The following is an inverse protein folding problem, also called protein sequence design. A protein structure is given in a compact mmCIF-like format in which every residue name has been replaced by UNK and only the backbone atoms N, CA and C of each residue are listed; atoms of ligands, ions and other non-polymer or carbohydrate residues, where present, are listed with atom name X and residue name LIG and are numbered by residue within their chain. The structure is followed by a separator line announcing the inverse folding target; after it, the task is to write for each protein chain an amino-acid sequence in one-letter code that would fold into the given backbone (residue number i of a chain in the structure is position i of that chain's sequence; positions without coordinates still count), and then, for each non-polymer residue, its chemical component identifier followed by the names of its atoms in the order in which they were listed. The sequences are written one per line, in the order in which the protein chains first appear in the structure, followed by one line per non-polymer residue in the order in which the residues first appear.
data_IF_649171472658
#
_entry.id   IF_649171472658
#
_cell.length_a   1.000
_cell.length_b   1.000
_cell.length_c   1.000
_cell.angle_alpha   90.00
_cell.angle_beta   90.00
_cell.angle_gamma   90.00
#
_symmetry.space_group_name_H-M   'P 1'
#
loop_
_entity.id
_entity.type
_entity.pdbx_description
1 polymer ?
#
# COMPACT_ATOMS: atom_id res chain seq x y z
N UNK A 1 13.55 -24.94 17.20
CA UNK A 1 15.35 -24.37 16.72
C UNK A 1 15.50 -23.91 15.69
N UNK A 2 16.58 -23.47 15.23
CA UNK A 2 16.81 -22.84 13.86
C UNK A 2 17.13 -24.20 13.28
N UNK A 3 16.68 -24.43 11.98
CA UNK A 3 17.52 -24.79 10.89
C UNK A 3 18.11 -24.48 10.32
N UNK A 4 19.41 -25.05 10.12
CA UNK A 4 20.68 -24.88 9.40
C UNK A 4 20.03 -25.43 7.58
N UNK A 5 20.61 -25.30 6.68
CA UNK A 5 21.02 -25.78 5.42
C UNK A 5 22.05 -26.07 5.61
N UNK A 6 22.20 -27.27 5.31
CA UNK A 6 23.52 -28.04 4.66
C UNK A 6 23.99 -27.15 3.45
N UNK A 7 24.69 -27.01 3.10
CA UNK A 7 25.04 -25.56 1.26
C UNK A 7 25.81 -27.11 0.60
N UNK A 8 26.32 -28.12 1.36
CA UNK A 8 27.19 -29.24 0.58
C UNK A 8 26.42 -29.72 -0.48
N UNK A 9 26.12 -29.47 -1.75
CA UNK A 9 25.51 -29.65 -2.71
C UNK A 9 26.17 -31.25 -3.25
N UNK A 10 25.09 -32.76 -2.56
CA UNK A 10 25.20 -33.72 -3.56
C UNK A 10 26.00 -33.57 -4.86
N UNK A 11 26.50 -34.77 -4.99
CA UNK A 11 27.20 -34.72 -6.51
C UNK A 11 26.29 -35.66 -7.80
N UNK A 12 25.46 -36.05 -7.08
CA UNK A 12 24.18 -36.63 -7.77
C UNK A 12 23.16 -35.46 -8.13
N UNK A 13 22.50 -34.08 -7.25
CA UNK A 13 22.22 -32.83 -7.44
C UNK A 13 22.95 -31.85 -8.39
N UNK A 14 24.41 -32.01 -8.40
CA UNK A 14 25.08 -30.95 -9.06
C UNK A 14 25.18 -31.66 -10.57
N UNK A 15 24.45 -32.78 -11.20
CA UNK A 15 24.37 -33.56 -11.98
C UNK A 15 23.55 -32.95 -12.66
N UNK A 16 22.14 -33.22 -12.19
CA UNK A 16 20.95 -33.43 -12.45
C UNK A 16 20.68 -31.70 -12.75
N UNK A 17 21.05 -30.88 -11.43
CA UNK A 17 20.91 -28.98 -12.05
C UNK A 17 21.35 -28.49 -13.33
N UNK A 18 22.86 -28.95 -13.57
CA UNK A 18 23.79 -28.52 -14.43
C UNK A 18 23.02 -28.65 -15.62
N UNK A 19 22.89 -30.09 -15.76
CA UNK A 19 22.37 -30.57 -16.93
C UNK A 19 20.50 -30.70 -17.64
N UNK A 20 20.03 -29.95 -16.60
CA UNK A 20 18.74 -29.60 -16.53
C UNK A 20 18.05 -28.30 -16.60
N UNK A 21 18.85 -27.19 -15.95
CA UNK A 21 18.99 -26.18 -16.21
C UNK A 21 19.82 -25.11 -16.50
N UNK A 22 18.67 -24.56 -17.84
CA UNK A 22 19.90 -23.26 -18.52
C UNK A 22 20.65 -22.29 -17.62
N UNK A 23 21.60 -21.78 -18.40
CA UNK A 23 22.91 -21.00 -16.95
C UNK A 23 22.26 -19.86 -17.09
N UNK A 24 21.96 -19.26 -18.19
CA UNK A 24 21.36 -17.83 -18.28
C UNK A 24 19.96 -17.48 -17.97
N UNK A 25 18.76 -18.70 -17.37
CA UNK A 25 17.97 -18.31 -16.46
C UNK A 25 18.17 -17.37 -15.34
N UNK A 26 16.90 -16.21 -15.43
CA UNK A 26 16.93 -15.65 -14.24
C UNK A 26 16.80 -16.12 -12.72
N UNK A 27 16.11 -17.19 -12.56
CA UNK A 27 16.25 -17.41 -11.30
C UNK A 27 17.85 -18.04 -11.21
N UNK A 28 18.64 -18.63 -11.96
CA UNK A 28 20.14 -18.71 -11.71
C UNK A 28 21.04 -17.46 -11.69
N UNK A 29 20.41 -16.77 -12.54
CA UNK A 29 21.19 -15.69 -12.40
C UNK A 29 21.20 -14.51 -11.10
N UNK A 30 19.84 -14.61 -10.70
CA UNK A 30 19.51 -13.75 -9.10
C UNK A 30 20.51 -14.99 -8.29
N UNK A 31 20.54 -16.41 -7.98
CA UNK A 31 21.02 -17.34 -7.35
C UNK A 31 22.36 -17.02 -6.93
N UNK A 32 22.93 -16.85 -8.03
CA UNK A 32 24.62 -16.52 -7.80
C UNK A 32 24.86 -15.05 -7.99
N UNK A 33 24.03 -13.64 -8.07
CA UNK A 33 24.52 -12.70 -7.84
C UNK A 33 23.74 -12.20 -6.23
N UNK A 34 22.80 -12.64 -5.64
CA UNK A 34 22.37 -12.37 -4.26
C UNK A 34 22.64 -13.10 -3.68
N UNK A 35 23.41 -12.76 -2.17
CA UNK A 35 23.38 -13.61 -1.28
C UNK A 35 22.33 -13.65 -0.23
N UNK A 36 21.56 -14.73 0.09
CA UNK A 36 20.28 -14.76 1.16
C UNK A 36 21.43 -15.61 2.56
N UNK A 37 22.28 -15.36 2.73
CA UNK A 37 22.50 -15.72 4.09
C UNK A 37 22.56 -14.57 4.98
N UNK A 38 22.03 -13.44 4.99
CA UNK A 38 21.47 -12.50 5.82
C UNK A 38 20.31 -12.93 6.09
N UNK A 39 19.84 -13.79 5.92
CA UNK A 39 18.40 -14.30 6.03
C UNK A 39 18.39 -14.99 7.44
N UNK A 40 19.34 -15.85 7.35
CA UNK A 40 19.84 -16.18 8.33
C UNK A 40 20.00 -15.70 9.80
N UNK A 41 20.62 -14.30 9.86
CA UNK A 41 21.23 -13.20 9.94
C UNK A 41 20.38 -12.48 10.96
N UNK A 42 19.36 -12.27 10.24
CA UNK A 42 18.16 -11.26 10.61
C UNK A 42 17.39 -12.32 11.24
N UNK A 43 16.96 -13.32 11.23
CA UNK A 43 15.85 -14.21 11.92
C UNK A 43 16.18 -15.01 13.18
N UNK A 44 17.90 -15.11 12.96
CA UNK A 44 18.23 -15.75 14.13
C UNK A 44 17.74 -15.68 15.65
N UNK A 45 17.16 -14.54 15.78
CA UNK A 45 16.53 -14.12 17.46
C UNK A 45 14.97 -15.07 17.77
N UNK A 46 14.14 -15.16 16.58
CA UNK A 46 12.61 -15.72 15.94
C UNK A 46 12.87 -16.85 16.71
N UNK A 47 14.12 -17.60 16.85
CA UNK A 47 14.26 -19.16 17.69
C UNK A 47 14.56 -19.10 18.27
N UNK A 48 14.36 -20.67 19.09
CA UNK A 48 14.87 -21.03 20.35
C UNK A 48 16.16 -21.58 19.93
N UNK A 49 17.33 -21.40 20.84
CA UNK A 49 18.59 -21.80 20.62
C UNK A 49 18.44 -23.39 20.61
N UNK A 50 17.68 -23.71 22.06
CA UNK A 50 18.29 -25.36 21.74
C UNK A 50 17.24 -26.23 22.02
N UNK A 51 16.01 -25.78 21.86
CA UNK A 51 14.76 -26.24 22.08
C UNK A 51 13.58 -26.35 20.89
N UNK A 52 12.66 -27.28 20.62
CA UNK A 52 12.03 -27.88 20.26
C UNK A 52 12.42 -28.67 18.71
N UNK A 53 11.61 -29.27 17.96
CA UNK A 53 12.29 -29.79 16.67
C UNK A 53 12.58 -28.35 15.55
N UNK A 54 13.88 -28.68 15.18
CA UNK A 54 14.66 -28.09 13.62
C UNK A 54 13.51 -27.43 12.39
N UNK A 55 13.31 -26.11 12.61
CA UNK A 55 12.75 -25.73 11.53
C UNK A 55 13.48 -25.79 10.13
N UNK A 56 12.49 -25.71 9.21
CA UNK A 56 13.14 -25.53 7.99
C UNK A 56 14.26 -23.98 7.88
N UNK A 57 15.34 -24.25 6.83
CA UNK A 57 15.94 -23.21 7.23
C UNK A 57 15.65 -21.60 6.79
N UNK A 58 15.64 -20.52 7.66
CA UNK A 58 15.16 -19.65 7.12
C UNK A 58 15.00 -19.04 5.68
N UNK A 59 16.57 -19.09 5.20
CA UNK A 59 16.96 -18.84 3.85
C UNK A 59 16.23 -19.65 3.02
N UNK A 60 15.91 -21.23 2.87
CA UNK A 60 14.79 -21.75 2.12
C UNK A 60 13.74 -21.05 1.79
N UNK A 61 12.64 -20.98 3.30
CA UNK A 61 11.63 -20.40 3.66
C UNK A 61 11.26 -19.16 2.94
N UNK A 62 13.00 -18.11 3.18
CA UNK A 62 12.55 -16.64 2.29
C UNK A 62 12.68 -17.01 0.28
N UNK A 63 13.31 -17.73 -0.04
CA UNK A 63 13.65 -18.12 -1.11
C UNK A 63 11.92 -18.74 -2.07
N UNK A 64 11.47 -19.46 -0.95
CA UNK A 64 9.92 -19.97 -1.36
C UNK A 64 9.42 -19.23 -1.14
N UNK A 65 9.35 -17.95 -0.66
CA UNK A 65 8.49 -16.69 -0.80
C UNK A 65 8.66 -15.86 -1.93
N UNK A 66 10.12 -15.91 -1.81
CA UNK A 66 10.18 -15.18 -3.68
C UNK A 66 9.67 -15.83 -4.22
N UNK A 67 9.90 -17.29 -4.82
CA UNK A 67 9.29 -17.89 -5.68
C UNK A 67 7.64 -17.82 -5.63
N UNK A 68 6.91 -17.60 -4.81
CA UNK A 68 5.34 -17.44 -4.78
C UNK A 68 5.37 -16.38 -5.61
N UNK A 69 5.78 -15.36 -4.97
CA UNK A 69 5.39 -13.62 -6.08
C UNK A 69 5.76 -13.88 -7.22
N UNK A 70 7.32 -14.35 -7.46
CA UNK A 70 7.74 -14.24 -8.53
C UNK A 70 6.65 -15.00 -10.01
N UNK A 71 6.45 -16.06 -9.18
CA UNK A 71 5.83 -17.10 -10.00
C UNK A 71 3.82 -16.94 -9.91
N UNK A 72 3.55 -16.00 -9.14
CA UNK A 72 2.30 -15.65 -8.84
C UNK A 72 1.34 -16.96 -8.57
N UNK A 73 1.95 -17.61 -7.60
CA UNK A 73 1.89 -18.39 -7.02
C UNK A 73 0.98 -18.51 -5.31
N UNK A 74 0.24 -19.27 -5.16
CA UNK A 74 -0.14 -19.28 -3.39
C UNK A 74 0.44 -20.66 -3.10
N UNK A 75 0.26 -20.47 -1.48
CA UNK A 75 1.16 -21.44 -0.57
C UNK A 75 0.92 -22.63 -1.13
N UNK A 76 -0.20 -23.00 -1.35
CA UNK A 76 -0.40 -24.54 -1.94
C UNK A 76 0.42 -25.17 -2.98
N UNK A 77 0.20 -23.99 -4.10
CA UNK A 77 0.56 -24.15 -5.34
C UNK A 77 2.35 -24.35 -5.22
N UNK A 78 2.70 -23.06 -4.91
CA UNK A 78 4.77 -23.24 -4.34
C UNK A 78 5.24 -24.32 -3.76
N UNK A 79 4.46 -24.94 -2.84
CA UNK A 79 4.90 -26.19 -1.78
C UNK A 79 4.37 -27.22 -3.16
N UNK A 80 3.53 -27.25 -4.05
CA UNK A 80 3.28 -28.36 -4.64
C UNK A 80 4.68 -28.60 -6.08
N UNK A 81 4.69 -27.02 -6.19
CA UNK A 81 5.53 -27.08 -7.07
C UNK A 81 7.11 -27.25 -7.33
N UNK A 82 7.61 -27.69 -5.62
CA UNK A 82 8.84 -27.48 -5.29
C UNK A 82 9.06 -29.07 -5.20
N UNK A 83 8.13 -29.68 -5.21
CA UNK A 83 8.08 -31.33 -5.37
C UNK A 83 8.64 -31.92 -6.72
N UNK A 84 8.59 -31.01 -7.98
CA UNK A 84 8.70 -31.18 -8.78
C UNK A 84 9.54 -30.80 -9.39
N UNK A 85 9.40 -29.13 -9.82
CA UNK A 85 10.02 -28.53 -10.50
C UNK A 85 11.75 -28.45 -9.80
N UNK A 86 12.00 -28.71 -10.76
CA UNK A 86 14.04 -29.02 -10.36
C UNK A 86 14.39 -27.53 -10.79
N UNK A 87 13.88 -26.83 -11.26
CA UNK A 87 14.49 -24.89 -11.34
C UNK A 87 13.89 -24.53 -9.88
N UNK A 88 13.11 -24.90 -9.22
CA UNK A 88 12.61 -24.56 -8.16
C UNK A 88 13.23 -25.07 -6.87
N UNK A 89 13.57 -26.22 -6.83
CA UNK A 89 14.35 -27.20 -5.68
C UNK A 89 15.81 -25.90 -6.17
N UNK A 90 16.43 -26.05 -6.87
CA UNK A 90 18.03 -26.02 -7.28
C UNK A 90 17.66 -24.02 -6.84
N UNK A 91 17.04 -23.71 -6.89
CA UNK A 91 17.24 -22.02 -6.48
C UNK A 91 16.59 -21.80 -5.05
N UNK A 92 16.11 -22.64 -4.27
CA UNK A 92 15.93 -22.54 -3.12
C UNK A 92 16.66 -23.47 -1.95
N UNK A 93 17.42 -24.19 -3.26
CA UNK A 93 18.73 -24.80 -2.59
C UNK A 93 18.09 -25.96 -1.72
N UNK A 94 17.30 -26.77 -2.61
CA UNK A 94 16.22 -27.83 -1.71
C UNK A 94 17.20 -29.19 -3.04
N UNK A 95 17.99 -30.26 -2.16
CA UNK A 95 18.71 -31.54 -2.89
C UNK A 95 17.33 -32.16 -3.65
N UNK A 96 17.56 -33.00 -4.23
CA UNK A 96 16.34 -34.47 -4.49
C UNK A 96 15.97 -34.89 -3.55
N UNK A 97 16.16 -35.79 -2.77
CA UNK A 97 16.12 -35.71 -1.75
C UNK A 97 15.67 -35.49 -0.45
N UNK A 98 15.61 -34.08 0.01
CA UNK A 98 15.35 -33.64 0.72
C UNK A 98 13.79 -32.78 0.61
N UNK A 99 13.21 -32.86 1.92
CA UNK A 99 12.06 -32.87 2.39
C UNK A 99 12.06 -31.34 1.83
N UNK A 100 10.53 -30.85 1.78
CA UNK A 100 9.80 -29.51 1.38
C UNK A 100 9.50 -29.27 2.40
N UNK A 101 9.13 -27.55 2.18
CA UNK A 101 8.01 -27.05 3.44
C UNK A 101 6.77 -27.09 2.59
N UNK A 102 5.72 -27.17 4.11
CA UNK A 102 4.27 -27.38 3.63
C UNK A 102 4.05 -25.88 3.37
N UNK A 103 2.25 -25.72 3.15
CA UNK A 103 2.00 -24.09 3.03
C UNK A 103 1.64 -23.65 4.70
N UNK A 104 1.24 -24.58 5.61
CA UNK A 104 1.38 -24.17 7.02
C UNK A 104 3.18 -23.48 7.65
N UNK A 105 4.02 -23.99 6.73
CA UNK A 105 5.03 -23.78 7.27
C UNK A 105 5.31 -22.46 6.97
N UNK A 106 4.60 -22.13 5.40
CA UNK A 106 4.96 -20.41 5.17
C UNK A 106 4.43 -19.32 5.68
N UNK A 107 3.00 -19.91 6.08
CA UNK A 107 1.96 -19.08 7.13
C UNK A 107 2.78 -18.83 8.57
N UNK A 108 3.49 -19.68 9.41
CA UNK A 108 4.13 -19.37 10.52
C UNK A 108 5.58 -18.81 9.72
N UNK A 109 6.20 -18.81 9.32
CA UNK A 109 7.18 -18.31 9.05
C UNK A 109 6.91 -16.49 8.49
N UNK A 110 5.67 -16.23 7.77
CA UNK A 110 6.08 -14.71 7.67
C UNK A 110 5.21 -14.20 8.92
N UNK A 111 4.91 -14.64 9.71
CA UNK A 111 3.95 -14.32 11.42
C UNK A 111 5.24 -14.13 12.13
N UNK A 112 5.97 -15.25 12.36
CA UNK A 112 7.57 -14.85 12.80
C UNK A 112 7.93 -13.74 12.06
N UNK A 113 8.13 -13.17 10.92
CA UNK A 113 9.38 -12.44 10.40
C UNK A 113 8.03 -10.80 10.82
N UNK A 114 7.36 -11.01 10.86
CA UNK A 114 6.46 -9.40 11.03
C UNK A 114 7.02 -8.44 9.89
N UNK A 115 7.03 -7.41 10.17
CA UNK A 115 6.45 -6.43 8.58
C UNK A 115 8.10 -5.64 9.26
N UNK A 116 8.80 -5.98 10.49
CA UNK A 116 10.19 -4.88 10.75
C UNK A 116 11.04 -6.15 9.84
N UNK A 117 10.76 -7.12 10.44
CA UNK A 117 12.47 -8.02 9.98
C UNK A 117 11.84 -8.21 8.52
N UNK A 118 10.52 -8.45 7.70
CA UNK A 118 10.57 -8.18 6.54
C UNK A 118 11.23 -7.28 5.67
N UNK A 119 10.74 -5.87 6.35
CA UNK A 119 11.91 -4.56 5.81
C UNK A 119 13.02 -4.38 5.95
N UNK A 120 13.64 -5.31 6.88
CA UNK A 120 15.41 -5.35 7.29
C UNK A 120 15.22 -6.75 5.97
N UNK A 121 14.87 -7.15 5.49
CA UNK A 121 15.34 -7.93 4.89
C UNK A 121 15.34 -7.48 2.85
N UNK A 122 14.47 -6.89 3.37
CA UNK A 122 14.07 -5.81 2.07
C UNK A 122 15.61 -5.09 1.45
N UNK A 123 15.65 -4.27 2.78
CA UNK A 123 17.10 -3.24 2.74
C UNK A 123 18.42 -3.95 2.46
N UNK A 124 18.16 -5.10 3.09
CA UNK A 124 19.78 -6.24 2.84
C UNK A 124 20.02 -6.24 1.14
N UNK A 125 19.01 -7.04 0.18
CA UNK A 125 18.69 -6.30 -0.63
C UNK A 125 19.00 -5.66 -1.55
N UNK A 126 18.24 -4.19 -1.20
CA UNK A 126 18.82 -2.82 -2.01
C UNK A 126 20.74 -2.73 -1.47
N UNK A 127 21.02 -3.25 -0.46
CA UNK A 127 22.09 -3.05 -0.46
C UNK A 127 22.89 -3.59 -0.91
N UNK A 128 22.91 -4.79 -0.94
CA UNK A 128 23.57 -5.83 -2.27
C UNK A 128 23.40 -5.04 -3.52
N UNK A 129 22.49 -4.63 -3.81
CA UNK A 129 22.26 -4.23 -4.94
C UNK A 129 23.20 -3.15 -5.42
N UNK A 130 22.87 -1.79 -4.33
CA UNK A 130 24.80 -0.54 -4.10
C UNK A 130 25.35 -1.20 -3.98
N UNK A 131 26.04 -1.98 -3.07
CA UNK A 131 27.53 -2.65 -3.25
C UNK A 131 27.74 -3.11 -4.68
N UNK A 132 27.10 -3.49 -5.13
CA UNK A 132 27.79 -4.16 -6.73
C UNK A 132 27.62 -3.00 -7.58
N UNK A 133 26.74 -1.96 -7.34
CA UNK A 133 27.16 -0.54 -8.44
C UNK A 133 26.17 -0.99 -9.64
N UNK A 134 24.65 -1.29 -8.85
CA UNK A 134 23.73 -1.65 -9.93
C UNK A 134 22.64 -0.11 -9.58
N UNK A 135 22.83 0.56 -8.46
CA UNK A 135 22.20 1.39 -8.11
C UNK A 135 22.89 2.89 -8.76
N UNK A 136 21.97 3.50 -9.33
CA UNK A 136 22.89 4.63 -10.01
C UNK A 136 22.28 6.24 -8.71
N UNK A 137 21.42 5.78 -7.99
CA UNK A 137 20.73 7.15 -6.46
C UNK A 137 20.94 8.05 -7.39
N UNK A 138 20.42 8.86 -8.44
CA UNK A 138 19.95 10.14 -9.37
C UNK A 138 18.21 10.02 -9.08
N UNK A 139 17.62 9.50 -9.28
CA UNK A 139 16.34 9.54 -9.90
C UNK A 139 15.33 8.81 -8.29
N UNK A 140 14.84 9.19 -8.00
CA UNK A 140 13.71 8.36 -7.18
C UNK A 140 12.45 8.65 -8.04
N UNK A 141 11.42 7.49 -8.51
CA UNK A 141 10.52 7.34 -9.10
C UNK A 141 9.29 6.94 -8.04
N UNK A 142 8.71 7.35 -7.86
CA UNK A 142 7.74 7.44 -6.95
C UNK A 142 6.13 6.39 -7.58
N UNK A 143 5.61 5.50 -7.29
CA UNK A 143 4.01 5.07 -7.68
C UNK A 143 3.47 4.30 -6.91
N UNK A 144 1.92 4.49 -6.40
CA UNK A 144 0.91 3.53 -5.75
C UNK A 144 0.64 2.42 -6.80
N UNK A 145 0.46 1.10 -6.18
CA UNK A 145 0.11 0.37 -6.67
C UNK A 145 -1.16 -0.45 -5.78
N UNK A 146 -2.52 -1.14 -6.32
CA UNK A 146 -3.02 -1.54 -5.46
C UNK A 146 -2.96 -2.88 -5.34
N UNK A 147 -3.05 -3.70 -3.89
CA UNK A 147 -2.77 -4.50 -3.52
C UNK A 147 -4.53 -5.05 -2.84
N UNK A 148 -4.97 -5.83 -3.43
CA UNK A 148 -6.30 -6.46 -3.35
C UNK A 148 -6.27 -7.20 -2.17
N UNK A 149 -7.38 -6.98 -0.70
CA UNK A 149 -7.35 -8.32 0.03
C UNK A 149 -8.31 -9.39 0.05
N UNK A 150 -7.39 -10.67 -0.10
CA UNK A 150 -7.74 -11.90 -0.23
C UNK A 150 -9.04 -12.18 1.63
N UNK A 151 -9.99 -10.86 1.25
CA UNK A 151 -11.13 -11.20 2.19
C UNK A 151 -12.14 -11.39 1.39
N UNK A 152 -13.72 -11.86 2.31
CA UNK A 152 -14.84 -11.68 1.85
C UNK A 152 -15.46 -10.44 2.53
N UNK A 153 -16.10 -9.92 1.22
CA UNK A 153 -17.00 -8.65 1.30
C UNK A 153 -18.22 -8.72 2.06
N UNK A 154 -18.48 -8.57 3.22
CA UNK A 154 -19.92 -8.53 3.41
C UNK A 154 -20.57 -7.43 4.00
N UNK A 155 -21.83 -7.15 3.94
CA UNK A 155 -22.63 -6.11 4.26
C UNK A 155 -22.49 -6.15 5.24
N UNK A 156 -22.89 -4.87 6.30
CA UNK A 156 -22.76 -4.30 7.40
C UNK A 156 -23.81 -5.64 8.19
N UNK A 157 -24.86 -5.96 8.26
CA UNK A 157 -25.71 -6.91 8.60
C UNK A 157 -24.98 -7.91 9.04
N UNK A 158 -24.42 -8.82 8.06
CA UNK A 158 -23.34 -10.11 7.83
C UNK A 158 -22.34 -9.80 8.43
N UNK A 159 -21.76 -8.79 8.60
CA UNK A 159 -20.46 -8.34 9.58
C UNK A 159 -20.60 -8.14 10.72
N UNK A 160 -21.99 -7.69 11.64
CA UNK A 160 -22.16 -7.56 12.58
C UNK A 160 -22.50 -9.02 13.07
N UNK A 161 -23.07 -9.71 12.70
CA UNK A 161 -23.38 -11.08 12.84
C UNK A 161 -22.50 -11.56 13.36
N UNK A 162 -21.28 -12.04 11.95
CA UNK A 162 -20.63 -12.43 11.95
C UNK A 162 -19.40 -11.95 13.69
N UNK A 163 -19.14 -10.71 13.63
CA UNK A 163 -18.59 -10.26 15.00
C UNK A 163 -19.09 -10.86 16.53
N UNK A 164 -20.10 -10.64 16.18
CA UNK A 164 -21.03 -10.94 17.25
C UNK A 164 -20.88 -12.84 17.69
N UNK A 165 -21.61 -13.49 16.51
CA UNK A 165 -21.11 -14.53 16.74
C UNK A 165 -19.30 -15.45 17.07
N UNK A 166 -18.27 -14.31 15.95
CA UNK A 166 -17.03 -14.61 16.62
C UNK A 166 -16.94 -14.57 18.07
N UNK A 167 -17.40 -13.54 18.67
CA UNK A 167 -17.26 -12.43 20.13
C UNK A 167 -17.63 -13.53 20.97
N UNK A 168 -18.66 -14.16 21.05
CA UNK A 168 -19.38 -15.83 21.85
C UNK A 168 -18.56 -16.70 21.78
N UNK A 169 -17.88 -17.11 20.65
CA UNK A 169 -17.07 -17.99 20.31
C UNK A 169 -15.69 -17.79 21.28
N UNK A 170 -15.10 -17.22 21.50
CA UNK A 170 -14.12 -16.61 21.82
C UNK A 170 -14.44 -16.71 23.47
N UNK A 171 -14.96 -16.03 23.80
CA UNK A 171 -15.93 -15.78 25.26
C UNK A 171 -16.56 -17.42 25.90
N UNK A 172 -17.25 -18.34 25.31
CA UNK A 172 -17.28 -19.72 25.32
C UNK A 172 -15.43 -20.75 25.74
N UNK A 173 -14.51 -20.05 25.37
CA UNK A 173 -13.28 -20.45 25.55
C UNK A 173 -12.72 -20.39 27.36
N UNK A 174 -13.32 -19.36 27.55
CA UNK A 174 -12.89 -18.80 28.85
C UNK A 174 -13.79 -18.87 29.68
N UNK A 175 -15.54 -18.27 29.55
CA UNK A 175 -16.87 -18.38 30.02
C UNK A 175 -18.08 -19.09 29.72
N UNK A 176 -18.14 -20.40 29.31
CA UNK A 176 -18.98 -20.58 28.50
C UNK A 176 -20.32 -20.88 29.51
N UNK A 177 -20.66 -20.39 30.45
CA UNK A 177 -21.95 -19.89 30.79
C UNK A 177 -22.73 -19.03 30.93
N UNK A 178 -21.60 -18.24 30.59
CA UNK A 178 -21.87 -16.48 30.46
C UNK A 178 -22.06 -16.50 28.31
N UNK A 179 -21.16 -17.42 28.09
CA UNK A 179 -21.21 -17.12 26.48
C UNK A 179 -22.83 -17.71 26.14
N UNK A 180 -23.06 -19.07 26.78
CA UNK A 180 -24.48 -19.68 26.36
C UNK A 180 -26.06 -18.49 26.94
N UNK A 181 -25.49 -17.63 28.16
CA UNK A 181 -26.48 -16.95 28.53
C UNK A 181 -26.50 -15.52 27.20
N UNK A 182 -25.67 -15.10 26.81
CA UNK A 182 -25.55 -14.25 26.14
C UNK A 182 -25.50 -14.43 24.47
N UNK A 183 -25.82 -15.68 24.21
CA UNK A 183 -26.38 -15.99 23.15
C UNK A 183 -27.73 -16.29 22.99
N UNK A 184 -28.28 -16.63 23.38
CA UNK A 184 -30.03 -17.32 24.17
C UNK A 184 -30.20 -15.31 24.14
N UNK A 185 -29.90 -14.73 24.93
CA UNK A 185 -30.42 -12.91 24.33
C UNK A 185 -30.50 -12.43 22.99
N UNK A 186 -29.36 -12.99 22.00
CA UNK A 186 -28.94 -12.94 20.84
C UNK A 186 -29.79 -13.50 19.55
N UNK A 187 -30.45 -14.60 19.83
CA UNK A 187 -31.12 -15.24 18.91
C UNK A 187 -31.46 -14.37 17.98
N UNK A 188 -30.66 -14.82 16.70
CA UNK A 188 -31.35 -13.56 15.04
C UNK A 188 -33.16 -14.10 15.14
N UNK A 189 -33.73 -12.80 15.00
CA UNK A 189 -35.09 -13.00 14.82
C UNK A 189 -35.21 -13.69 13.00
N UNK A 190 -36.14 -14.30 13.30
CA UNK A 190 -36.09 -14.64 11.69
C UNK A 190 -36.41 -14.41 10.56
N UNK A 191 -35.18 -13.89 9.51
CA UNK A 191 -35.73 -12.80 8.66
C UNK A 191 -36.88 -13.34 7.86
N UNK A 192 -38.10 -12.81 8.15
CA UNK A 192 -38.95 -12.80 7.50
C UNK A 192 -38.83 -11.73 5.83
N UNK A 193 -39.41 -12.71 5.44
CA UNK A 193 -39.17 -11.76 3.96
C UNK A 193 -39.04 -10.62 3.48
N UNK A 194 -40.08 -10.13 4.44
CA UNK A 194 -40.48 -8.40 4.60
C UNK A 194 -40.11 -7.69 5.48
N UNK A 195 -39.04 -7.66 6.12
CA UNK A 195 -38.17 -7.48 7.37
C UNK A 195 -36.57 -6.28 6.05
N UNK A 196 -37.36 -4.87 6.45
CA UNK A 196 -36.25 -3.61 6.15
C UNK A 196 -34.99 -4.50 6.52
N UNK A 197 -34.31 -4.10 5.66
CA UNK A 197 -32.68 -5.03 5.73
C UNK A 197 -32.32 -3.21 7.15
N UNK A 198 -32.65 -2.69 7.02
CA UNK A 198 -32.07 -1.31 8.04
C UNK A 198 -32.99 -1.42 9.23
N UNK A 199 -33.95 -2.05 9.42
CA UNK A 199 -34.06 -2.24 11.06
C UNK A 199 -33.40 -3.56 11.14
N UNK A 200 -33.24 -4.74 10.71
CA UNK A 200 -32.57 -5.72 11.05
C UNK A 200 -31.08 -5.58 11.57
N UNK A 201 -30.38 -4.54 10.61
CA UNK A 201 -28.89 -3.63 11.13
C UNK A 201 -29.26 -3.10 12.61
N UNK A 202 -29.93 -2.29 12.74
CA UNK A 202 -30.52 -1.37 13.74
C UNK A 202 -30.34 -2.79 15.16
N UNK A 203 -31.65 -3.63 15.16
CA UNK A 203 -31.44 -4.44 16.05
C UNK A 203 -30.30 -5.44 16.09
N UNK A 204 -29.75 -5.67 15.43
CA UNK A 204 -28.49 -6.13 15.35
C UNK A 204 -27.33 -5.08 15.80
N UNK A 205 -27.08 -4.21 15.46
CA UNK A 205 -26.25 -3.17 16.44
C UNK A 205 -27.01 -2.90 18.13
N UNK A 206 -27.85 -3.19 18.14
CA UNK A 206 -28.46 -2.91 19.58
C UNK A 206 -27.96 -4.37 20.36
N UNK A 207 -27.96 -5.58 19.87
CA UNK A 207 -27.79 -6.48 20.24
C UNK A 207 -26.14 -6.80 20.84
N UNK A 208 -25.76 -5.83 19.60
CA UNK A 208 -23.95 -5.98 19.82
C UNK A 208 -23.47 -4.87 20.21
N UNK A 209 -24.10 -3.87 21.24
CA UNK A 209 -23.88 -2.82 22.14
C UNK A 209 -23.94 -3.16 23.43
N UNK A 210 -25.03 -4.33 23.30
CA UNK A 210 -25.65 -5.28 24.88
C UNK A 210 -24.51 -5.99 24.93
N UNK A 211 -24.02 -6.49 24.03
CA UNK A 211 -23.14 -7.78 24.26
C UNK A 211 -21.62 -7.10 24.59
N UNK A 212 -21.49 -5.61 24.28
CA UNK A 212 -20.14 -4.81 24.48
C UNK A 212 -20.02 -4.37 25.57
N UNK A 213 -21.11 -4.16 26.62
CA UNK A 213 -21.24 -3.44 27.88
C UNK A 213 -21.14 -4.74 28.79
N UNK A 214 -21.91 -5.31 28.38
CA UNK A 214 -21.73 -7.07 29.34
C UNK A 214 -19.86 -7.68 29.37
N UNK A 215 -19.28 -7.34 28.31
CA UNK A 215 -18.03 -7.82 28.14
C UNK A 215 -17.04 -6.23 28.78
N UNK A 216 -17.28 -5.43 28.96
CA UNK A 216 -16.23 -4.58 29.41
C UNK A 216 -15.26 -4.58 30.29
N UNK A 217 -15.74 -5.36 31.14
CA UNK A 217 -14.70 -5.54 32.78
C UNK A 217 -13.47 -6.37 31.65
N UNK A 218 -13.97 -7.42 30.82
CA UNK A 218 -13.05 -8.64 30.69
C UNK A 218 -11.79 -8.29 29.89
N UNK A 219 -10.42 -8.77 30.26
CA UNK A 219 -9.22 -8.66 30.15
C UNK A 219 -8.37 -9.62 29.59
N UNK A 220 -9.28 -10.45 29.00
CA UNK A 220 -8.20 -11.71 27.93
C UNK A 220 -7.89 -11.44 26.56
N UNK A 221 -6.86 -10.98 26.10
CA UNK A 221 -6.32 -10.84 25.34
C UNK A 221 -7.02 -10.83 24.01
N UNK A 222 -7.29 -12.44 23.41
CA UNK A 222 -7.96 -12.52 22.41
C UNK A 222 -9.27 -12.29 22.39
N UNK A 223 -9.61 -11.97 23.64
CA UNK A 223 -11.56 -10.99 23.32
C UNK A 223 -11.07 -9.97 23.80
N UNK A 224 -9.99 -9.07 24.29
CA UNK A 224 -10.09 -7.93 23.98
C UNK A 224 -9.98 -7.14 23.19
N UNK A 225 -8.75 -7.83 21.86
CA UNK A 225 -8.75 -7.74 20.73
C UNK A 225 -10.18 -7.85 19.71
N UNK A 226 -10.63 -8.53 20.05
CA UNK A 226 -12.00 -9.19 19.00
C UNK A 226 -13.26 -7.69 19.38
N UNK A 227 -13.12 -7.72 20.64
CA UNK A 227 -13.99 -6.76 21.10
C UNK A 227 -14.02 -5.27 20.33
N UNK A 228 -12.61 -4.93 20.48
CA UNK A 228 -12.50 -3.62 19.61
C UNK A 228 -13.05 -3.69 18.47
N UNK A 229 -12.45 -4.74 17.78
CA UNK A 229 -12.65 -4.73 16.07
C UNK A 229 -14.64 -4.93 15.90
N UNK A 230 -15.19 -5.38 16.91
CA UNK A 230 -16.45 -6.01 16.88
C UNK A 230 -17.18 -3.90 17.31
N UNK A 231 -16.46 -3.41 18.34
CA UNK A 231 -16.79 -2.21 18.83
C UNK A 231 -16.99 -1.38 17.51
N UNK A 232 -15.61 -1.39 16.67
CA UNK A 232 -16.12 -0.31 15.70
C UNK A 232 -16.95 -1.01 14.13
N UNK A 233 -17.09 -2.47 14.12
CA UNK A 233 -18.22 -2.61 13.52
C UNK A 233 -19.76 -2.21 13.48
N UNK A 234 -19.89 -2.12 14.89
CA UNK A 234 -20.87 -1.36 15.27
C UNK A 234 -21.28 -0.06 15.02
N UNK A 235 -20.34 0.56 15.90
CA UNK A 235 -20.50 2.02 15.60
C UNK A 235 -20.24 2.19 14.02
N UNK A 236 -19.75 1.45 12.97
CA UNK A 236 -19.97 1.90 11.59
C UNK A 236 -18.60 2.33 11.07
N UNK A 237 -17.76 2.37 11.70
CA UNK A 237 -16.22 2.79 11.79
C UNK A 237 -15.37 1.76 11.56
N UNK A 238 -15.21 0.42 11.23
CA UNK A 238 -15.13 -1.06 11.36
C UNK A 238 -14.39 -1.79 10.16
N UNK A 239 -13.63 -2.73 10.31
CA UNK A 239 -13.58 -3.52 9.34
C UNK A 239 -14.00 -4.00 8.18
N UNK A 240 -13.94 -4.06 6.95
CA UNK A 240 -14.48 -4.56 5.75
C UNK A 240 -14.46 -5.85 5.98
N UNK A 241 -13.84 -6.86 6.86
CA UNK A 241 -13.67 -8.16 7.75
C UNK A 241 -13.17 -8.44 8.43
N UNK A 242 -13.54 -9.25 9.22
CA UNK A 242 -12.70 -9.76 10.66
C UNK A 242 -12.02 -10.81 10.13
N UNK A 243 -11.35 -11.15 8.49
CA UNK A 243 -10.34 -12.12 8.03
C UNK A 243 -9.26 -10.95 7.98
N UNK A 244 -9.86 -10.01 7.67
CA UNK A 244 -8.14 -9.01 7.02
C UNK A 244 -9.14 -7.67 7.69
N UNK A 245 -8.66 -7.20 9.31
CA UNK A 245 -9.65 -6.12 9.83
C UNK A 245 -8.71 -4.93 9.56
N UNK A 246 -7.50 -5.06 8.87
CA UNK A 246 -6.57 -3.93 8.67
C UNK A 246 -6.99 -3.18 7.55
N UNK A 247 -7.26 -4.30 5.95
CA UNK A 247 -8.01 -3.87 5.00
C UNK A 247 -8.90 -2.28 4.91
N UNK A 248 -9.10 -1.40 4.07
CA UNK A 248 -10.14 -0.93 4.11
C UNK A 248 -10.71 -0.54 2.39
N UNK A 249 -11.61 -0.24 1.94
CA UNK A 249 -12.18 0.58 0.83
C UNK A 249 -11.12 1.54 0.21
N UNK A 250 -10.98 1.55 -0.76
CA UNK A 250 -10.00 1.93 -1.99
C UNK A 250 -10.70 2.42 -3.21
N UNK A 251 -10.01 3.24 -3.79
CA UNK A 251 -10.01 3.49 -5.19
C UNK A 251 -9.32 3.53 -6.30
N UNK A 252 -8.90 2.94 -7.40
CA UNK A 252 -8.42 2.63 -8.05
C UNK A 252 -8.87 4.19 -9.14
N UNK A 253 -10.22 4.41 -9.61
CA UNK A 253 -10.86 5.42 -10.31
C UNK A 253 -12.11 5.38 -9.51
N UNK A 254 -12.36 6.80 -9.70
CA UNK A 254 -13.92 7.27 -9.67
C UNK A 254 -15.26 5.97 -9.13
N UNK A 255 -15.01 5.26 -10.02
CA UNK A 255 -15.77 4.12 -9.88
C UNK A 255 -15.56 2.50 -9.87
N UNK A 256 -14.39 2.31 -9.58
CA UNK A 256 -12.97 1.56 -9.60
C UNK A 256 -12.83 0.84 -7.57
N UNK A 257 -13.92 0.86 -6.71
CA UNK A 257 -13.66 0.82 -5.66
C UNK A 257 -12.83 -1.17 -5.62
N UNK A 258 -12.54 -0.57 -4.46
CA UNK A 258 -11.58 -2.03 -4.22
C UNK A 258 -11.29 -2.08 -2.34
N UNK A 259 -11.64 -3.91 -1.86
CA UNK A 259 -10.62 -3.72 -0.74
C UNK A 259 -9.40 -3.99 -0.35
N UNK A 260 -8.85 -3.56 0.47
CA UNK A 260 -7.39 -3.60 0.46
C UNK A 260 -6.24 -2.73 1.08
N UNK A 261 -5.35 -2.68 0.05
CA UNK A 261 -4.14 -2.08 0.31
C UNK A 261 -3.68 -1.09 -0.34
N UNK A 262 -2.96 -0.52 -0.45
CA UNK A 262 -2.02 0.34 -1.55
C UNK A 262 -0.21 0.17 -1.17
N UNK A 263 0.37 -0.40 -1.85
CA UNK A 263 1.82 -0.51 -2.46
C UNK A 263 2.11 1.07 -2.37
N UNK A 264 3.07 1.56 -2.08
CA UNK A 264 3.50 2.90 -2.28
C UNK A 264 5.31 2.47 -2.48
N UNK A 265 5.44 2.55 -4.00
CA UNK A 265 7.25 2.11 -3.83
C UNK A 265 7.89 3.12 -4.26
N UNK A 266 9.36 3.29 -3.99
CA UNK A 266 10.56 3.86 -4.75
C UNK A 266 11.48 2.99 -5.73
N UNK A 267 11.07 3.65 -7.13
CA UNK A 267 12.53 2.71 -8.04
C UNK A 267 13.17 3.72 -8.27
N UNK A 268 14.52 3.69 -8.84
CA UNK A 268 15.56 3.93 -9.10
C UNK A 268 15.50 3.91 -10.34
N UNK A 269 16.09 4.95 -11.86
CA UNK A 269 16.34 4.70 -12.92
C UNK A 269 16.25 3.27 -14.06
N UNK A 270 16.74 2.59 -13.00
CA UNK A 270 17.46 1.48 -13.24
C UNK A 270 16.04 0.25 -13.28
N UNK A 271 14.91 0.54 -12.36
CA UNK A 271 13.84 -0.38 -12.05
C UNK A 271 14.16 -0.89 -10.63
N UNK A 272 15.27 -0.80 -9.95
CA UNK A 272 15.13 -1.44 -8.74
C UNK A 272 14.36 -0.55 -7.55
N UNK A 273 14.08 -1.31 -6.97
CA UNK A 273 12.70 -1.30 -5.81
C UNK A 273 14.05 -0.36 -4.64
N UNK A 274 13.81 0.61 -4.22
CA UNK A 274 15.04 0.82 -3.31
C UNK A 274 14.30 1.61 -1.61
N UNK A 275 12.63 1.73 -2.13
CA UNK A 275 11.68 2.00 -0.86
C UNK A 275 10.74 1.33 -1.12
N UNK A 276 9.90 0.75 0.05
CA UNK A 276 8.11 0.59 0.31
C UNK A 276 7.40 0.41 1.21
N UNK A 277 6.67 1.24 1.14
CA UNK A 277 5.60 1.31 2.02
C UNK A 277 4.04 0.63 1.92
N UNK A 278 3.42 -0.20 2.89
CA UNK A 278 2.44 -0.55 2.41
C UNK A 278 1.18 0.11 3.57
N UNK A 279 -0.13 0.78 2.93
CA UNK A 279 -1.00 1.34 3.80
C UNK A 279 -2.73 0.85 3.65
N UNK A 280 -3.43 0.73 4.59
CA UNK A 280 -4.91 0.86 4.22
C UNK A 280 -5.52 1.42 2.74
N UNK A 281 -6.23 0.60 1.89
CA UNK A 281 -6.48 1.91 0.86
C UNK A 281 -7.07 2.30 0.75
N UNK A 282 -7.53 3.29 1.78
CA UNK A 282 -8.12 4.68 2.49
C UNK A 282 -7.38 5.91 1.99
N UNK A 283 -5.53 5.25 2.75
CA UNK A 283 -5.12 6.68 3.19
C UNK A 283 -4.25 7.47 1.89
N UNK A 284 -4.16 8.50 1.99
CA UNK A 284 -3.20 9.09 1.04
C UNK A 284 -1.90 8.95 1.00
N UNK A 285 -1.65 8.95 -0.74
CA UNK A 285 -0.28 8.79 -1.42
C UNK A 285 0.70 9.99 -0.81
N UNK A 286 0.14 11.25 -0.78
CA UNK A 286 1.12 12.21 -0.39
C UNK A 286 1.51 11.90 1.21
N UNK A 287 0.78 11.37 2.26
CA UNK A 287 0.62 11.04 3.52
C UNK A 287 2.09 10.00 3.72
N UNK A 288 2.16 9.60 2.69
CA UNK A 288 3.70 8.52 2.53
C UNK A 288 5.02 8.89 2.17
N UNK A 289 5.02 9.85 1.40
CA UNK A 289 6.22 10.39 0.55
C UNK A 289 7.36 10.64 1.62
N UNK A 290 7.23 11.44 2.95
CA UNK A 290 8.02 11.66 3.08
C UNK A 290 8.85 10.27 4.19
N UNK A 291 7.77 9.23 4.52
CA UNK A 291 8.26 7.97 4.87
C UNK A 291 9.06 6.97 4.41
N UNK A 292 8.76 7.25 2.82
CA UNK A 292 9.20 6.95 1.53
C UNK A 292 11.05 7.80 1.30
N UNK A 293 10.95 8.82 2.09
CA UNK A 293 12.69 9.56 1.60
C UNK A 293 12.92 9.27 2.93
N UNK A 294 12.56 9.35 3.96
CA UNK A 294 13.47 8.89 5.07
C UNK A 294 13.70 7.38 4.90
N UNK A 295 13.33 6.21 4.85
CA UNK A 295 13.26 5.10 4.23
C UNK A 295 15.03 5.07 3.26
N UNK A 296 15.39 5.75 2.06
CA UNK A 296 15.37 6.19 1.25
C UNK A 296 17.00 7.02 1.81
N UNK A 297 16.88 7.78 3.16
CA UNK A 297 18.19 8.23 3.66
C UNK A 297 18.81 7.79 4.50
N UNK A 298 17.81 6.49 5.16
CA UNK A 298 18.46 5.06 6.02
C UNK A 298 19.42 4.24 5.18
N UNK A 299 19.01 4.29 3.84
CA UNK A 299 19.87 3.08 2.97
C UNK A 299 20.77 3.82 2.23
N UNK A 300 21.03 5.12 2.59
CA UNK A 300 22.55 5.79 2.01
C UNK A 300 22.31 6.72 0.75
N UNK A 301 20.71 6.39 0.21
CA UNK A 301 20.38 7.12 -1.09
C UNK A 301 20.02 8.52 -1.16
N UNK A 302 20.27 9.46 -1.49
CA UNK A 302 19.97 10.92 -1.71
C UNK A 302 19.57 11.01 -3.27
N UNK A 303 18.76 11.03 -3.89
CA UNK A 303 18.28 11.43 -5.00
C UNK A 303 18.35 12.58 -5.06
N UNK A 304 18.57 13.30 -6.35
CA UNK A 304 18.87 14.69 -7.15
C UNK A 304 17.28 14.79 -7.45
N UNK A 305 16.82 13.65 -8.17
CA UNK A 305 15.25 14.12 -8.79
C UNK A 305 14.52 13.19 -8.41
N UNK A 306 13.04 14.00 -8.45
CA UNK A 306 12.06 12.39 -7.99
C UNK A 306 10.76 13.33 -9.10
N UNK A 307 10.58 11.92 -9.19
CA UNK A 307 9.52 11.99 -10.34
C UNK A 307 7.94 11.12 -9.66
N UNK A 308 6.88 11.84 -9.46
CA UNK A 308 5.43 10.91 -8.66
C UNK A 308 4.30 11.67 -9.64
N UNK A 309 3.30 10.96 -9.37
CA UNK A 309 2.04 10.92 -10.02
C UNK A 309 1.44 12.23 -9.37
N UNK A 310 0.58 12.80 -9.95
CA UNK A 310 -0.12 14.26 -9.69
C UNK A 310 -1.07 13.63 -8.29
N UNK A 311 -0.96 12.47 -7.80
CA UNK A 311 -1.45 12.11 -6.00
C UNK A 311 -0.27 12.44 -5.04
N UNK A 312 0.15 12.64 -5.69
CA UNK A 312 1.78 13.25 -4.71
C UNK A 312 2.10 14.66 -4.51
N UNK A 313 1.20 15.87 -5.45
CA UNK A 313 1.35 17.18 -5.57
C UNK A 313 0.62 17.88 -4.57
N UNK A 314 1.36 18.33 -3.70
CA UNK A 314 1.15 19.32 -2.66
C UNK A 314 2.05 20.51 -2.36
N UNK A 315 1.63 21.84 -1.54
CA UNK A 315 2.86 23.18 -1.98
C UNK A 315 3.59 22.80 -0.47
N UNK A 316 3.54 21.77 0.32
CA UNK A 316 4.34 21.38 1.24
C UNK A 316 5.03 20.41 1.05
N UNK A 317 4.69 19.51 0.38
CA UNK A 317 5.89 18.47 -0.42
C UNK A 317 6.70 18.65 -1.03
N UNK A 318 6.31 20.27 -1.93
CA UNK A 318 6.97 20.68 -2.96
C UNK A 318 8.34 21.36 -1.80
N UNK A 319 7.93 22.21 -1.51
CA UNK A 319 8.87 23.07 -0.35
C UNK A 319 9.99 22.15 0.51
N UNK A 320 9.03 20.81 0.48
CA UNK A 320 10.21 19.93 1.54
C UNK A 320 10.90 19.23 0.80
N UNK A 321 10.96 18.62 -0.47
CA UNK A 321 11.81 18.60 -1.23
C UNK A 321 12.31 19.81 -2.14
N UNK A 322 12.50 20.67 -2.43
CA UNK A 322 13.23 21.76 -2.38
C UNK A 322 14.01 22.11 -0.93
N UNK A 323 13.80 21.85 -0.21
CA UNK A 323 14.98 22.51 1.07
C UNK A 323 16.05 21.26 0.84
N UNK A 324 15.52 19.95 0.54
CA UNK A 324 16.37 18.74 0.86
C UNK A 324 17.53 18.82 -0.48
N UNK A 325 16.92 19.83 -1.62
CA UNK A 325 17.42 19.94 -2.85
C UNK A 325 17.38 19.17 -3.97
N UNK A 326 16.12 18.70 -3.51
CA UNK A 326 15.65 17.20 -4.57
C UNK A 326 14.69 17.87 -5.43
N UNK A 327 14.64 17.96 -6.80
CA UNK A 327 14.22 18.45 -7.78
C UNK A 327 12.71 17.82 -8.17
N UNK A 328 11.61 18.10 -7.60
CA UNK A 328 10.15 17.04 -7.88
C UNK A 328 9.97 17.64 -9.76
N UNK A 329 9.36 16.62 -10.27
CA UNK A 329 8.69 16.07 -10.95
C UNK A 329 7.72 15.58 -11.00
N UNK A 330 6.39 16.34 -10.61
CA UNK A 330 5.21 16.04 -10.12
C UNK A 330 4.12 17.17 -10.93
N UNK A 331 3.47 15.95 -11.87
CA UNK A 331 2.17 16.84 -12.29
C UNK A 331 0.97 17.79 -11.39
N UNK A 332 0.76 19.17 -11.78
CA UNK A 332 -0.07 19.61 -10.76
C UNK A 332 -1.32 19.04 -10.91
N UNK A 333 -1.95 18.75 -9.37
CA UNK A 333 -3.78 18.56 -9.50
C UNK A 333 -4.15 19.07 -10.11
N UNK A 334 -4.22 20.76 -10.36
CA UNK A 334 -4.94 21.69 -10.63
C UNK A 334 -4.44 22.13 -12.48
N UNK A 335 -5.22 21.98 -12.72
CA UNK A 335 -5.46 21.28 -14.49
C UNK A 335 -5.05 22.91 -14.61
N UNK A 336 -3.59 23.01 -14.78
CA UNK A 336 -2.75 24.92 -15.38
C UNK A 336 -3.44 24.41 -17.14
N UNK A 337 -3.22 23.19 -17.56
CA UNK A 337 -3.36 23.13 -19.20
C UNK A 337 -4.93 23.66 -19.32
N UNK A 338 -5.94 23.63 -18.11
CA UNK A 338 -7.00 23.72 -18.79
C UNK A 338 -7.23 25.71 -19.07
N UNK A 339 -6.32 26.00 -17.75
CA UNK A 339 -6.55 27.65 -17.87
C UNK A 339 -5.40 28.27 -19.25
N UNK A 340 -4.48 27.88 -19.35
CA UNK A 340 -3.61 27.45 -20.74
C UNK A 340 -4.56 27.66 -21.69
N UNK A 341 -5.26 26.04 -21.82
CA UNK A 341 -6.09 25.76 -22.95
C UNK A 341 -7.09 27.19 -23.24
N UNK A 342 -8.22 27.31 -21.75
CA UNK A 342 -8.45 28.73 -21.94
C UNK A 342 -8.62 29.78 -22.51
N UNK A 343 -7.53 29.79 -22.48
CA UNK A 343 -6.74 31.14 -22.63
C UNK A 343 -6.14 32.12 -21.95
N UNK A 344 -6.29 31.75 -20.44
CA UNK A 344 -5.28 32.28 -19.59
C UNK A 344 -4.35 32.32 -19.51
N UNK A 345 -3.39 34.12 -18.79
CA UNK A 345 -2.59 33.81 -18.67
C UNK A 345 -1.84 34.29 -17.31
N UNK A 346 -1.05 33.71 -16.74
CA UNK A 346 -0.67 33.90 -14.92
C UNK A 346 1.36 34.14 -14.92
N UNK A 347 0.97 35.34 -14.76
CA UNK A 347 2.35 35.98 -14.41
C UNK A 347 3.22 35.64 -12.75
N UNK A 348 3.69 34.90 -12.63
CA UNK A 348 3.99 34.45 -11.20
C UNK A 348 5.01 35.96 -10.89
N UNK A 349 5.86 36.90 -11.25
CA UNK A 349 6.47 37.24 -11.14
C UNK A 349 5.85 38.60 -10.22
N UNK A 350 4.64 38.91 -11.19
CA UNK A 350 3.65 40.34 -10.65
C UNK A 350 2.49 39.51 -10.33
N UNK A 351 2.29 38.60 -9.75
CA UNK A 351 0.87 37.85 -9.69
C UNK A 351 -0.50 37.99 -10.15
N UNK A 352 0.05 38.46 -11.52
CA UNK A 352 -1.02 39.11 -12.29
C UNK A 352 -2.05 37.92 -13.15
N UNK A 353 -3.14 37.77 -13.13
CA UNK A 353 -4.05 36.87 -14.02
C UNK A 353 -4.60 37.77 -15.19
N UNK A 354 -3.87 37.56 -16.30
CA UNK A 354 -4.74 37.66 -17.43
C UNK A 354 -6.05 37.01 -18.16
N UNK A 355 -7.28 37.44 -18.88
CA UNK A 355 -7.87 36.49 -19.25
C UNK A 355 -7.79 36.24 -20.75
N UNK A 356 -8.78 35.68 -21.53
CA UNK A 356 -8.35 35.67 -23.10
C UNK A 356 -8.82 36.64 -23.52
N UNK A 357 -9.76 37.66 -23.33
CA UNK A 357 -9.76 39.19 -23.97
C UNK A 357 -8.55 40.06 -23.48
N UNK A 358 -7.59 39.83 -23.01
CA UNK A 358 -6.30 40.80 -22.84
C UNK A 358 -6.65 41.44 -21.49
N UNK A 359 -8.11 41.02 -20.54
CA UNK A 359 -7.81 42.06 -19.42
C UNK A 359 -6.85 41.27 -18.04
N UNK A 360 -6.71 42.14 -17.21
CA UNK A 360 -6.26 41.78 -16.22
C UNK A 360 -7.39 41.60 -14.60
N UNK A 361 -7.31 40.61 -14.40
CA UNK A 361 -7.41 40.64 -12.88
C UNK A 361 -7.91 41.58 -12.14
N UNK A 362 -8.90 41.99 -11.74
CA UNK A 362 -9.05 43.89 -10.65
C UNK A 362 -8.92 43.11 -9.22
N UNK A 363 -8.42 41.94 -8.49
CA UNK A 363 -8.13 41.53 -7.03
C UNK A 363 -8.20 40.31 -7.00
N UNK A 364 -7.93 39.80 -6.18
CA UNK A 364 -7.72 38.08 -5.43
C UNK A 364 -8.02 37.74 -4.24
N UNK A 365 -8.49 37.25 -3.78
CA UNK A 365 -8.80 36.67 -2.24
C UNK A 365 -8.02 35.44 -2.09
N UNK A 366 -7.50 35.27 -0.66
CA UNK A 366 -6.95 33.97 -0.22
C UNK A 366 -8.31 32.68 -0.24
N UNK A 367 -8.03 31.69 -0.56
CA UNK A 367 -8.86 30.45 -0.93
C UNK A 367 -8.36 29.10 0.20
N UNK A 368 -9.43 28.46 0.80
CA UNK A 368 -9.07 28.05 1.55
C UNK A 368 -8.00 26.42 1.50
N UNK A 369 -8.27 25.97 0.02
CA UNK A 369 -7.22 25.12 -0.27
C UNK A 369 -5.73 25.76 -0.84
N UNK A 370 -5.76 26.92 0.18
CA UNK A 370 -4.04 27.64 -0.02
C UNK A 370 -4.49 28.21 -1.56
N UNK A 371 -3.65 29.68 -2.08
CA UNK A 371 -3.52 30.30 -3.42
C UNK A 371 -4.65 31.06 -2.90
N UNK A 372 -5.01 31.69 -4.27
CA UNK A 372 -6.10 32.82 -4.54
C UNK A 372 -6.63 32.52 -5.62
N UNK A 373 -8.02 32.97 -5.60
CA UNK A 373 -9.46 33.19 -6.02
C UNK A 373 -9.44 34.57 -6.66
N UNK A 374 -8.79 34.51 -8.12
CA UNK A 374 -8.74 36.11 -8.85
C UNK A 374 -9.85 36.32 -9.66
N UNK A 375 -10.66 37.58 -9.43
CA UNK A 375 -11.69 37.80 -9.73
C UNK A 375 -11.62 39.31 -10.98
N UNK A 376 -12.29 39.14 -11.81
CA UNK A 376 -12.39 40.08 -13.07
C UNK A 376 -13.78 41.31 -12.66
N UNK A 377 -13.47 42.11 -13.95
CA UNK A 377 -14.65 43.79 -13.60
C UNK A 377 -15.78 42.57 -13.98
N UNK A 378 -17.35 42.79 -13.91
CA UNK A 378 -18.08 42.70 -14.07
C UNK A 378 -18.59 43.26 -15.64
N UNK A 379 -18.12 44.63 -15.81
CA UNK A 379 -18.10 45.34 -16.59
C UNK A 379 -17.70 45.10 -17.87
N UNK A 380 -16.14 44.51 -17.34
CA UNK A 380 -15.54 43.97 -18.87
C UNK A 380 -16.07 42.32 -19.35
N UNK A 381 -16.36 41.93 -18.41
CA UNK A 381 -17.47 40.41 -18.40
C UNK A 381 -18.51 40.60 -19.05
N UNK A 382 -19.31 41.73 -18.59
CA UNK A 382 -20.72 41.65 -19.47
C UNK A 382 -20.77 42.01 -20.56
N UNK A 383 -19.79 43.03 -20.87
CA UNK A 383 -19.36 43.53 -22.66
C UNK A 383 -18.48 42.51 -23.62
N UNK A 384 -18.29 41.21 -22.49
CA UNK A 384 -16.86 40.51 -23.89
C UNK A 384 -17.60 39.17 -24.62
N UNK A 385 -17.10 39.53 -25.81
CA UNK A 385 -17.15 38.81 -26.87
C UNK A 385 -17.23 37.08 -26.47
N UNK A 386 -16.55 37.09 -25.54
CA UNK A 386 -16.17 35.75 -25.11
C UNK A 386 -17.27 35.00 -24.18
N UNK A 387 -18.13 35.71 -23.69
CA UNK A 387 -18.61 35.07 -22.26
C UNK A 387 -19.77 34.08 -22.76
N UNK A 388 -20.05 33.93 -23.86
CA UNK A 388 -21.21 32.75 -24.13
C UNK A 388 -20.11 31.35 -24.13
N UNK A 389 -18.67 31.46 -24.00
CA UNK A 389 -17.85 30.10 -23.68
C UNK A 389 -16.78 30.35 -22.78
N UNK A 390 -17.00 31.56 -21.72
CA UNK A 390 -16.05 32.04 -20.68
C UNK A 390 -17.07 32.15 -19.61
N UNK A 391 -18.46 32.18 -19.32
CA UNK A 391 -19.09 32.17 -18.06
C UNK A 391 -20.13 31.54 -18.32
N UNK A 392 -21.10 31.37 -17.00
CA UNK A 392 -21.90 30.11 -17.20
C UNK A 392 -23.38 31.19 -17.31
N UNK A 393 -24.26 31.03 -17.50
CA UNK A 393 -25.72 31.79 -18.26
C UNK A 393 -25.74 32.79 -16.62
N UNK A 394 -25.48 32.48 -15.42
CA UNK A 394 -25.95 33.18 -14.02
C UNK A 394 -25.13 34.19 -13.57
N UNK A 395 -23.42 33.51 -14.33
CA UNK A 395 -22.69 34.77 -13.35
C UNK A 395 -22.19 35.61 -14.56
N UNK A 396 -22.10 36.84 -13.45
CA UNK A 396 -21.90 38.50 -13.74
C UNK A 396 -20.15 38.76 -14.05
N UNK A 397 -18.95 37.80 -13.14
CA UNK A 397 -18.03 37.77 -13.56
C UNK A 397 -17.11 37.00 -13.51
N UNK A 398 -16.10 36.78 -14.32
CA UNK A 398 -15.16 35.96 -14.16
C UNK A 398 -14.21 35.26 -12.77
N UNK A 399 -14.60 34.05 -12.02
CA UNK A 399 -13.61 33.90 -11.00
C UNK A 399 -12.70 32.78 -11.28
N UNK A 400 -11.47 32.85 -11.17
CA UNK A 400 -10.56 31.60 -11.52
C UNK A 400 -9.64 31.56 -10.48
N UNK A 401 -9.29 30.46 -9.81
CA UNK A 401 -8.47 29.81 -8.66
C UNK A 401 -6.99 29.91 -9.12
N UNK A 402 -6.17 29.64 -8.73
CA UNK A 402 -4.59 29.84 -8.87
C UNK A 402 -4.14 29.68 -7.92
N UNK A 403 -3.27 28.45 -7.75
CA UNK A 403 -2.01 28.17 -7.03
C UNK A 403 -0.36 29.20 -8.17
N UNK A 404 -0.52 29.98 -7.28
CA UNK A 404 0.90 30.65 -7.47
C UNK A 404 2.14 29.61 -7.62
N UNK A 405 2.41 29.24 -6.43
CA UNK A 405 3.36 27.47 -6.07
C UNK A 405 3.22 26.86 -7.11
N UNK A 406 2.32 26.66 -7.75
CA UNK A 406 2.65 26.02 -9.19
C UNK A 406 3.15 25.66 -10.25
N UNK A 407 2.87 27.70 -10.33
CA UNK A 407 4.08 28.07 -11.60
C UNK A 407 5.59 28.19 -11.61
N UNK A 408 5.88 28.25 -10.05
CA UNK A 408 7.10 28.33 -9.72
C UNK A 408 7.71 27.53 -9.58
N UNK A 409 7.69 26.55 -9.80
CA UNK A 409 7.95 24.82 -9.55
C UNK A 409 7.73 23.77 -11.07
N UNK A 410 6.83 24.88 -11.57
CA UNK A 410 7.00 23.90 -13.33
C UNK A 410 8.15 23.58 -13.67
N UNK A 411 8.64 21.99 -13.12
CA UNK A 411 9.81 21.62 -13.80
C UNK A 411 10.36 21.60 -15.58
N UNK A 412 11.32 22.43 -15.53
CA UNK A 412 11.67 21.94 -17.13
C UNK A 412 11.91 20.43 -17.31
N UNK A 413 11.67 19.60 -18.39
CA UNK A 413 11.78 18.29 -17.99
C UNK A 413 10.58 17.79 -17.76
N UNK A 414 9.72 17.99 -17.76
CA UNK A 414 8.63 17.12 -17.05
C UNK A 414 7.89 15.92 -17.48
N UNK A 415 7.71 16.30 -18.80
CA UNK A 415 7.80 15.23 -19.83
C UNK A 415 8.11 14.18 -20.36
N UNK A 416 9.55 14.44 -19.98
CA UNK A 416 10.62 13.13 -19.73
C UNK A 416 10.82 12.71 -19.00
N UNK A 417 10.90 13.32 -17.81
CA UNK A 417 10.70 12.38 -15.75
C UNK A 417 9.17 11.58 -16.32
N UNK A 418 8.31 11.81 -16.49
CA UNK A 418 7.08 11.26 -16.83
C UNK A 418 7.19 10.15 -17.64
N UNK A 419 7.67 10.33 -18.78
CA UNK A 419 8.61 8.94 -19.76
C UNK A 419 9.01 7.88 -19.01
N UNK A 420 9.92 8.46 -17.80
CA UNK A 420 11.01 7.46 -17.09
C UNK A 420 9.99 6.55 -16.49
N UNK A 421 8.80 7.32 -15.33
CA UNK A 421 8.08 7.09 -14.63
C UNK A 421 7.10 5.55 -15.50
N UNK A 422 6.61 5.74 -16.60
CA UNK A 422 6.15 4.89 -17.62
C UNK A 422 7.05 3.50 -18.03
N UNK A 423 8.64 3.73 -18.06
CA UNK A 423 9.46 2.49 -18.63
C UNK A 423 9.85 2.11 -17.07
N UNK A 424 10.04 2.54 -15.79
CA UNK A 424 9.89 1.91 -14.83
C UNK A 424 9.29 1.11 -14.15
#
# INVERSE_FOLDING_TARGET
MLGRQDRQVNFFDSEIFSRMIPEDHPLVLIRRNVDFSFVEEETRELYHPDTGRPSFPPEVLFRVLFLETWANLSDVQVCRELRYNVLYRYFCGIGWDDAVPDDTTLVVFRRRLGEEKFRRLFARVVEQARDKGLLRGKWAIVDGTKVVAHAAVKNNLALAREGRKKLLAVLARHDAGLAKELEAFGEPEKDSDYADHHQLLQAEVLKGQELLSRLEDRTEADLVRLRELYRQVVQSEGPASFSDPDARWGFKKKNEPFLGYKAHVVCEETGIATAVTVTPANETELSQLPHLLDELREEGLRPHHLAADKGYDDARTRRELQKEGIRAYIPCRHDLGRLERMGFRYDPRREVLTCPAGKKAIGRSPHQNGGFLYYFSERDCLGCPMRSSCLGARATRKRVYVKPEVFEHRPRGLKRAMRLRKTV
#
